data_IF_403375760248
#
_entry.id   IF_403375760248
#
_cell.length_a   1.000
_cell.length_b   1.000
_cell.length_c   1.000
_cell.angle_alpha   90.00
_cell.angle_beta   90.00
_cell.angle_gamma   90.00
#
_symmetry.space_group_name_H-M   'P 1'
#
loop_
_entity.id
_entity.type
_entity.pdbx_description
1 polymer ?
#
# COMPACT_ATOMS: atom_id res chain seq x y z
N UNK A 1 9.06 -30.07 6.58
CA UNK A 1 9.43 -28.91 5.49
C UNK A 1 9.81 -27.97 6.79
N UNK A 2 11.36 -27.53 6.64
CA UNK A 2 11.78 -26.83 7.41
C UNK A 2 11.03 -25.44 6.91
N UNK A 3 10.45 -24.87 8.04
CA UNK A 3 9.87 -23.65 7.68
C UNK A 3 10.72 -22.19 7.90
N UNK A 4 10.32 -21.47 6.44
CA UNK A 4 11.29 -20.27 7.12
C UNK A 4 11.28 -19.42 7.72
N UNK A 5 12.82 -19.19 8.82
CA UNK A 5 12.93 -18.26 10.34
C UNK A 5 12.09 -16.87 10.08
N UNK A 6 11.68 -16.47 9.02
CA UNK A 6 10.95 -15.54 9.04
C UNK A 6 9.65 -15.43 9.01
N UNK A 7 8.94 -16.44 8.30
CA UNK A 7 7.36 -16.44 8.71
C UNK A 7 7.34 -17.22 10.17
N UNK A 8 8.39 -17.84 10.84
CA UNK A 8 8.09 -18.09 11.85
C UNK A 8 8.03 -17.15 12.96
N UNK A 9 8.43 -15.79 12.54
CA UNK A 9 8.96 -14.36 13.72
C UNK A 9 7.87 -13.46 13.12
N UNK A 10 7.13 -13.81 12.08
CA UNK A 10 6.05 -13.13 12.06
C UNK A 10 4.47 -13.50 12.01
N UNK A 11 4.60 -15.22 12.30
CA UNK A 11 3.72 -15.71 13.34
C UNK A 11 3.57 -15.22 14.54
N UNK A 12 4.55 -14.87 15.04
CA UNK A 12 4.73 -14.34 16.55
C UNK A 12 4.66 -12.67 16.97
N UNK A 13 4.12 -11.75 15.73
CA UNK A 13 3.81 -10.61 15.76
C UNK A 13 2.28 -10.59 16.66
N UNK A 14 2.28 -9.36 17.38
CA UNK A 14 0.79 -9.37 18.01
C UNK A 14 0.35 -7.89 16.35
N UNK A 15 -0.80 -8.24 16.51
CA UNK A 15 -1.58 -7.41 15.15
C UNK A 15 -1.39 -6.50 15.14
N UNK A 16 -1.03 -4.87 16.04
CA UNK A 16 -0.13 -3.84 15.30
C UNK A 16 0.85 -3.99 14.87
N UNK A 17 1.93 -5.11 15.46
CA UNK A 17 2.83 -5.04 14.77
C UNK A 17 3.08 -5.56 13.46
N UNK A 18 2.22 -6.62 12.75
CA UNK A 18 1.69 -7.09 11.55
C UNK A 18 1.43 -6.02 10.87
N UNK A 19 0.42 -4.87 11.37
CA UNK A 19 0.21 -3.58 10.55
C UNK A 19 0.98 -2.60 10.22
N UNK A 20 2.20 -2.78 11.48
CA UNK A 20 3.18 -2.07 11.14
C UNK A 20 3.85 -2.61 10.32
N UNK A 21 4.56 -3.52 10.25
CA UNK A 21 5.07 -4.49 9.41
C UNK A 21 5.06 -4.46 7.80
N UNK A 22 3.55 -4.53 7.55
CA UNK A 22 2.73 -4.20 6.55
C UNK A 22 2.59 -2.87 5.77
N UNK A 23 3.12 -1.91 6.48
CA UNK A 23 2.54 -0.28 6.57
C UNK A 23 4.23 0.00 5.99
N UNK A 24 5.38 -0.50 6.71
CA UNK A 24 6.66 0.00 6.38
C UNK A 24 6.82 -0.77 4.95
N UNK A 25 6.27 -2.00 4.41
CA UNK A 25 6.49 -2.60 3.12
C UNK A 25 5.30 -1.81 2.08
N UNK A 26 4.53 -1.09 2.22
CA UNK A 26 3.87 -0.16 1.64
C UNK A 26 4.50 1.02 0.98
N UNK A 27 4.86 1.24 2.14
CA UNK A 27 5.76 3.02 2.45
C UNK A 27 7.09 2.50 1.55
N UNK A 28 7.61 1.26 1.39
CA UNK A 28 8.55 1.54 0.27
C UNK A 28 8.38 0.85 -0.97
N UNK A 29 7.12 0.56 -1.15
CA UNK A 29 6.36 0.72 -2.66
C UNK A 29 5.73 1.85 -3.16
N UNK A 30 5.83 2.79 -2.53
CA UNK A 30 4.92 4.14 -2.43
C UNK A 30 5.95 4.97 -4.00
N UNK A 31 6.97 4.90 -3.89
CA UNK A 31 7.83 5.64 -4.87
C UNK A 31 7.31 5.15 -6.26
N UNK A 32 6.94 3.91 -6.31
CA UNK A 32 6.81 3.01 -7.69
C UNK A 32 5.48 3.71 -8.29
N UNK A 33 4.28 3.69 -6.93
CA UNK A 33 3.31 4.51 -7.80
C UNK A 33 3.43 5.39 -8.65
N UNK A 34 4.03 6.59 -7.50
CA UNK A 34 4.49 7.71 -7.55
C UNK A 34 4.91 8.52 -8.73
N UNK A 35 6.07 7.61 -8.93
CA UNK A 35 6.36 8.53 -10.53
C UNK A 35 5.93 7.40 -11.45
N UNK A 36 5.11 6.61 -11.67
CA UNK A 36 4.38 6.18 -12.12
C UNK A 36 2.91 7.25 -12.67
N UNK A 37 2.49 7.37 -11.77
CA UNK A 37 1.63 8.73 -11.97
C UNK A 37 2.04 9.80 -12.62
N UNK A 38 3.24 10.52 -12.47
CA UNK A 38 4.19 11.67 -12.71
C UNK A 38 4.73 11.52 -13.83
N UNK A 39 5.00 10.12 -14.32
CA UNK A 39 5.23 9.94 -15.61
C UNK A 39 4.23 9.78 -16.90
N UNK A 40 2.89 8.94 -16.53
CA UNK A 40 1.93 8.63 -17.48
C UNK A 40 1.00 9.99 -17.17
N UNK A 41 0.95 10.64 -16.02
CA UNK A 41 -0.43 11.57 -15.96
C UNK A 41 -1.09 10.82 -15.79
N UNK A 42 -1.10 9.63 -15.06
CA UNK A 42 -2.47 8.58 -14.49
C UNK A 42 -2.59 9.34 -13.00
N UNK A 43 -4.01 9.48 -12.83
CA UNK A 43 -4.34 9.94 -11.47
C UNK A 43 -3.46 10.62 -10.66
N UNK A 44 -3.84 10.63 -9.09
CA UNK A 44 -3.07 11.38 -8.33
C UNK A 44 -2.26 10.36 -7.44
N UNK A 45 -0.69 10.59 -7.64
CA UNK A 45 -0.14 10.08 -7.00
C UNK A 45 0.05 10.20 -5.37
N UNK A 46 -0.62 11.34 -4.98
CA UNK A 46 -0.65 11.52 -3.71
C UNK A 46 -1.83 10.56 -2.72
N UNK A 47 -2.57 9.88 -3.47
CA UNK A 47 -3.83 9.40 -3.18
C UNK A 47 -3.23 7.93 -2.28
N UNK A 48 -1.82 7.56 -3.14
CA UNK A 48 -1.43 6.57 -2.08
C UNK A 48 -0.66 7.07 -0.71
N UNK A 49 -0.31 7.89 -0.59
CA UNK A 49 0.21 8.49 0.79
C UNK A 49 -0.65 8.43 1.67
N UNK A 50 -2.08 8.94 0.96
CA UNK A 50 -3.13 9.21 2.27
C UNK A 50 -3.42 8.44 2.54
N UNK A 51 -3.73 7.46 2.06
CA UNK A 51 -4.02 6.19 2.31
C UNK A 51 -2.62 5.54 3.18
N UNK A 52 -1.54 5.75 3.29
CA UNK A 52 -0.42 5.30 3.83
C UNK A 52 -0.10 5.94 5.52
N UNK A 53 -1.06 7.29 5.30
CA UNK A 53 -1.13 8.30 6.66
C UNK A 53 -2.33 7.92 7.64
N UNK A 54 -3.45 7.78 6.80
CA UNK A 54 -4.74 6.77 7.65
C UNK A 54 -4.25 5.80 8.20
N UNK A 55 -3.42 4.94 7.33
CA UNK A 55 -2.85 3.66 8.07
C UNK A 55 -1.93 4.19 9.52
N UNK A 56 -0.81 4.41 9.30
CA UNK A 56 -0.20 5.59 10.46
C UNK A 56 -0.89 6.10 11.30
N UNK A 57 -2.10 7.18 11.09
CA UNK A 57 -2.79 7.35 12.29
C UNK A 57 -3.45 6.26 13.15
N UNK A 58 -3.93 5.88 12.43
CA UNK A 58 -4.51 4.36 13.42
C UNK A 58 -3.57 3.78 14.52
N UNK A 59 -2.48 3.46 13.87
CA UNK A 59 -1.25 3.33 14.93
C UNK A 59 -0.93 4.12 16.00
N UNK A 60 -0.85 5.10 15.60
CA UNK A 60 -0.32 6.77 16.49
C UNK A 60 -1.46 7.46 17.41
N UNK A 61 -2.23 7.44 16.84
CA UNK A 61 -3.41 7.65 17.68
C UNK A 61 -4.35 6.91 18.35
N UNK A 62 -4.35 7.52 19.25
CA UNK A 62 -5.42 6.83 20.67
C UNK A 62 -6.89 7.08 20.29
N UNK A 63 -7.94 5.92 19.85
CA UNK A 63 -9.07 6.07 19.52
C UNK A 63 -9.30 6.70 18.25
N UNK A 64 -8.16 6.65 17.03
CA UNK A 64 -8.85 7.16 16.09
C UNK A 64 -9.67 6.30 14.99
N UNK A 65 -10.75 6.89 14.52
CA UNK A 65 -12.00 6.31 13.25
C UNK A 65 -11.62 6.29 12.13
N UNK A 66 -11.36 5.32 11.07
CA UNK A 66 -11.29 5.47 9.46
C UNK A 66 -12.11 4.44 9.47
N UNK A 67 -12.69 5.02 8.23
CA UNK A 67 -13.79 4.21 7.20
C UNK A 67 -13.48 3.74 5.93
N UNK A 68 -12.13 2.52 6.15
CA UNK A 68 -11.22 1.74 5.20
C UNK A 68 -12.50 1.46 4.33
N UNK A 69 -13.70 1.02 4.29
CA UNK A 69 -14.46 0.51 3.49
C UNK A 69 -14.63 1.63 2.43
N UNK A 70 -14.72 3.00 2.31
CA UNK A 70 -15.20 4.29 1.81
C UNK A 70 -14.06 4.46 1.26
N UNK A 71 -12.48 4.52 2.11
CA UNK A 71 -11.30 4.71 1.19
C UNK A 71 -10.84 3.30 0.31
N UNK A 72 -11.00 2.39 0.69
CA UNK A 72 -10.90 1.29 -0.29
C UNK A 72 -11.80 1.66 -1.89
N UNK A 73 -12.49 1.70 -1.97
CA UNK A 73 -13.85 2.30 -3.09
C UNK A 73 -13.30 3.21 -3.57
N UNK A 74 -12.56 4.14 -3.26
CA UNK A 74 -11.71 5.38 -3.56
C UNK A 74 -10.49 5.06 -4.38
N UNK A 75 -9.95 4.33 -3.70
CA UNK A 75 -8.67 3.91 -3.68
C UNK A 75 -7.95 2.77 -4.84
N UNK A 76 -9.47 2.09 -4.90
CA UNK A 76 -9.85 1.17 -6.51
C UNK A 76 -9.96 1.46 -7.48
N UNK A 77 -10.43 3.20 -7.26
CA UNK A 77 -10.37 3.64 -9.11
C UNK A 77 -9.04 4.09 -9.43
N UNK A 78 -7.98 4.31 -8.62
CA UNK A 78 -6.36 4.77 -8.77
C UNK A 78 -6.00 3.64 -9.17
N UNK A 79 -6.28 2.08 -9.12
CA UNK A 79 -5.06 1.36 -9.54
C UNK A 79 -5.44 1.45 -11.60
N UNK A 80 -3.92 1.26 -11.65
CA UNK A 80 -3.77 1.47 -13.43
C UNK A 80 -4.19 -0.38 -13.87
N UNK A 81 -4.68 -0.23 -14.69
CA UNK A 81 -4.80 -1.46 -15.56
C UNK A 81 -3.29 -1.64 -16.59
N UNK A 82 -2.91 -2.94 -16.35
CA UNK A 82 -1.41 -2.82 -17.42
C UNK A 82 -2.04 -3.04 -18.92
N UNK A 83 -3.35 -3.38 -19.32
CA UNK A 83 -3.71 -3.55 -20.01
C UNK A 83 -3.34 -1.97 -21.32
N UNK A 84 -3.54 -0.67 -20.17
CA UNK A 84 -3.59 0.59 -20.75
C UNK A 84 -2.18 1.32 -20.75
N UNK A 85 -1.52 0.34 -20.72
CA UNK A 85 0.22 1.30 -20.76
C UNK A 85 1.26 0.47 -21.31
N UNK A 86 1.73 0.72 -22.02
CA UNK A 86 3.25 -0.40 -23.08
C UNK A 86 4.40 0.20 -21.64
N UNK A 87 4.39 0.63 -20.51
CA UNK A 87 5.68 0.67 -19.81
C UNK A 87 5.70 -0.44 -19.15
N UNK A 88 6.92 -0.82 -18.70
CA UNK A 88 7.18 -1.41 -17.65
C UNK A 88 6.62 -0.78 -15.66
N UNK A 89 7.02 0.32 -15.93
CA UNK A 89 6.28 1.17 -14.34
C UNK A 89 4.99 0.88 -14.08
N UNK A 90 4.03 0.12 -15.01
CA UNK A 90 2.45 0.32 -14.50
C UNK A 90 2.59 -1.75 -13.46
N UNK A 91 3.55 -2.29 -13.66
CA UNK A 91 3.39 -3.66 -12.57
C UNK A 91 3.94 -3.32 -11.83
N UNK A 92 4.93 -2.84 -11.24
CA UNK A 92 5.21 -2.27 -9.44
C UNK A 92 3.81 -1.16 -9.07
N UNK A 93 3.34 -0.39 -10.04
CA UNK A 93 2.67 0.70 -9.88
C UNK A 93 1.46 -0.27 -9.11
N UNK A 94 0.86 -1.04 -10.08
CA UNK A 94 -0.36 -2.22 -9.62
C UNK A 94 0.14 -2.86 -8.33
N UNK A 95 1.40 -3.57 -8.09
CA UNK A 95 1.96 -4.04 -7.11
C UNK A 95 1.96 -3.55 -5.52
N UNK A 96 2.29 -1.96 -5.74
CA UNK A 96 1.84 -1.19 -4.59
C UNK A 96 0.28 -0.69 -4.26
N UNK A 97 -0.81 -0.95 -5.24
CA UNK A 97 -1.87 -0.52 -4.52
C UNK A 97 -2.35 -1.73 -4.19
N UNK A 98 -2.12 -3.18 -4.98
CA UNK A 98 -2.79 -4.36 -4.33
C UNK A 98 -2.07 -5.19 -3.22
N UNK A 99 -0.83 -4.34 -2.42
CA UNK A 99 0.30 -4.71 -1.91
C UNK A 99 -0.84 -5.05 -0.24
#
# INVERSE_FOLDING_TARGET
MLQNPIHLRLERLESWQHVTFMACLCERMYPNYAVFCQQTGFGDGQIYRRILDLIWETLTVKDAKVNFDSQLEKFEEAIPSADDFDLYGVYPAIDACVA
#
